data_IF_201483785605
#
_entry.id   IF_201483785605
#
_cell.length_a   1.000
_cell.length_b   1.000
_cell.length_c   1.000
_cell.angle_alpha   90.00
_cell.angle_beta   90.00
_cell.angle_gamma   90.00
#
_symmetry.space_group_name_H-M   'P 1'
#
loop_
_entity.id
_entity.type
_entity.pdbx_description
1 polymer ?
#
# COMPACT_ATOMS: atom_id res chain seq x y z
N UNK A 1 27.81 55.49 52.29
CA UNK A 1 28.04 54.21 51.93
C UNK A 1 27.12 53.14 51.51
N UNK A 2 27.20 52.92 49.85
CA UNK A 2 26.64 52.58 48.62
C UNK A 2 26.67 51.14 48.66
N UNK A 3 25.50 50.51 48.88
CA UNK A 3 25.24 49.47 49.30
C UNK A 3 25.19 48.70 47.34
N UNK A 4 26.51 48.63 46.85
CA UNK A 4 25.74 47.64 44.98
C UNK A 4 25.01 46.46 45.34
N UNK A 5 23.68 46.59 44.45
CA UNK A 5 22.66 44.98 44.36
C UNK A 5 23.33 44.47 43.06
N UNK A 6 24.29 43.23 43.72
CA UNK A 6 24.29 42.64 42.14
C UNK A 6 23.04 41.50 41.63
N UNK A 7 22.14 42.03 40.64
CA UNK A 7 21.44 40.95 40.20
C UNK A 7 22.17 40.01 39.00
N UNK A 8 21.77 38.85 39.82
CA UNK A 8 22.61 37.85 39.09
C UNK A 8 21.15 37.58 38.17
N UNK A 9 21.25 37.73 36.62
CA UNK A 9 20.78 37.48 35.93
C UNK A 9 20.73 36.09 35.31
N UNK A 10 19.98 35.05 35.99
CA UNK A 10 19.89 33.42 36.03
C UNK A 10 19.17 33.60 33.98
N UNK A 11 19.78 33.44 33.19
CA UNK A 11 19.63 33.28 31.78
C UNK A 11 19.39 31.85 31.03
N UNK A 12 18.02 31.47 31.71
CA UNK A 12 17.34 30.14 31.57
C UNK A 12 17.87 29.70 29.83
N UNK A 13 18.54 28.82 29.39
CA UNK A 13 19.05 28.68 28.49
C UNK A 13 17.44 27.34 28.36
N UNK A 14 16.34 28.14 27.51
CA UNK A 14 15.76 26.96 27.00
C UNK A 14 16.07 26.76 25.58
N UNK A 15 16.73 25.44 25.86
CA UNK A 15 17.06 24.86 24.79
C UNK A 15 15.49 24.48 23.66
N UNK A 16 15.16 24.60 22.69
CA UNK A 16 14.23 24.26 22.33
C UNK A 16 14.69 22.67 21.39
N UNK A 17 14.65 21.89 22.22
CA UNK A 17 14.63 20.32 21.59
C UNK A 17 13.45 20.19 20.43
N UNK A 18 14.39 20.63 18.98
CA UNK A 18 13.79 20.17 17.91
C UNK A 18 13.52 18.94 17.84
N UNK A 19 12.13 18.70 18.32
CA UNK A 19 11.66 17.06 17.83
C UNK A 19 11.36 17.42 16.60
N UNK A 20 12.27 16.34 15.77
CA UNK A 20 11.96 16.18 14.60
C UNK A 20 10.63 15.55 14.76
N UNK A 21 9.04 16.40 14.32
CA UNK A 21 8.06 15.50 13.68
C UNK A 21 8.44 14.77 12.74
N UNK A 22 7.64 13.50 12.88
CA UNK A 22 8.17 12.35 11.89
C UNK A 22 7.04 13.15 10.69
N UNK A 23 7.37 13.56 9.59
CA UNK A 23 6.62 14.54 8.11
C UNK A 23 5.43 12.55 7.71
N UNK A 24 4.73 12.90 7.13
CA UNK A 24 3.62 11.99 6.38
C UNK A 24 4.20 11.68 5.14
N UNK A 25 5.40 12.39 4.34
CA UNK A 25 5.89 11.68 3.93
C UNK A 25 6.84 10.84 4.17
N UNK A 26 8.03 11.05 5.23
CA UNK A 26 8.86 10.14 6.11
C UNK A 26 8.25 8.75 6.34
N UNK A 27 6.83 8.84 6.90
CA UNK A 27 6.06 7.66 6.96
C UNK A 27 5.63 6.88 5.81
N UNK A 28 4.85 7.78 4.86
CA UNK A 28 5.02 7.17 3.36
C UNK A 28 5.92 6.14 2.87
N UNK A 29 7.42 7.50 2.86
CA UNK A 29 8.54 6.47 2.51
C UNK A 29 8.73 5.19 3.02
N UNK A 30 8.70 5.07 4.32
CA UNK A 30 9.16 3.97 5.48
C UNK A 30 8.38 2.93 4.85
N UNK A 31 7.01 3.06 5.14
CA UNK A 31 6.16 1.98 4.35
C UNK A 31 6.10 1.45 3.57
N UNK A 32 6.29 2.43 2.36
CA UNK A 32 6.58 2.13 0.97
C UNK A 32 7.93 0.94 0.66
N UNK A 33 9.09 1.48 1.93
CA UNK A 33 10.36 0.62 1.75
C UNK A 33 10.29 -0.59 2.52
N UNK A 34 9.21 -1.14 3.31
CA UNK A 34 8.71 -1.91 4.26
C UNK A 34 7.60 -3.00 3.09
N UNK A 35 6.95 -2.46 2.06
CA UNK A 35 6.23 -3.10 1.21
C UNK A 35 7.00 -3.46 0.32
N UNK A 36 8.16 -3.03 0.02
CA UNK A 36 9.02 -3.07 -1.64
C UNK A 36 10.28 -4.11 -0.75
N UNK A 37 10.12 -4.35 0.35
CA UNK A 37 11.37 -5.49 0.08
C UNK A 37 12.04 -6.17 -0.41
N UNK A 38 13.08 -6.52 -0.89
CA UNK A 38 14.20 -7.13 -1.94
C UNK A 38 13.42 -8.38 -2.11
N UNK A 39 13.09 -8.72 -0.64
CA UNK A 39 12.76 -10.11 -0.83
C UNK A 39 11.36 -10.57 -1.10
N UNK A 40 10.78 -9.17 -0.92
CA UNK A 40 9.16 -9.08 -1.51
C UNK A 40 8.33 -9.58 -0.13
N UNK A 41 6.98 -9.31 0.12
CA UNK A 41 6.36 -9.79 1.48
C UNK A 41 4.98 -10.10 1.05
N UNK A 42 3.99 -10.60 2.23
CA UNK A 42 2.99 -11.37 1.82
C UNK A 42 2.12 -10.79 2.76
N UNK A 43 0.96 -10.64 2.80
CA UNK A 43 -0.35 -10.71 3.25
C UNK A 43 -1.85 -10.62 3.44
N UNK A 44 -2.44 -11.76 3.92
CA UNK A 44 -3.98 -11.22 3.61
C UNK A 44 -4.64 -10.18 3.69
N UNK A 45 -5.81 -10.11 2.66
CA UNK A 45 -6.48 -8.92 2.48
C UNK A 45 -7.98 -9.06 2.60
N UNK A 46 -9.06 -8.03 2.79
CA UNK A 46 -10.43 -8.71 2.97
C UNK A 46 -10.75 -7.04 2.10
N UNK A 47 -11.45 -6.65 1.10
CA UNK A 47 -11.65 -6.29 0.69
C UNK A 47 -13.40 -5.31 0.64
N UNK A 48 -13.75 -4.63 0.84
CA UNK A 48 -15.75 -4.79 0.81
C UNK A 48 -15.74 -2.85 -0.13
N UNK A 49 -16.43 -2.49 -0.29
CA UNK A 49 -16.98 -1.69 -1.43
C UNK A 49 -18.08 -1.81 -1.99
N UNK A 50 -18.77 -0.99 -2.59
CA UNK A 50 -19.93 -1.04 -3.29
C UNK A 50 -20.46 -1.77 -4.46
N UNK A 51 -18.36 -1.98 -4.98
CA UNK A 51 -18.53 -2.48 -6.10
C UNK A 51 -18.26 -3.76 -6.42
N UNK A 52 -17.65 -4.43 -5.31
CA UNK A 52 -16.64 -5.01 -5.07
C UNK A 52 -16.50 -6.06 -2.98
N UNK A 53 -16.70 -7.00 -3.24
CA UNK A 53 -16.37 -7.67 -2.30
C UNK A 53 -15.23 -9.13 -2.06
N UNK A 54 -14.25 -8.97 -1.75
CA UNK A 54 -13.08 -10.10 -1.92
C UNK A 54 -12.43 -10.04 -0.85
N UNK A 55 -12.13 -11.55 -0.63
CA UNK A 55 -10.64 -11.72 0.44
C UNK A 55 -10.14 -13.08 0.10
N UNK A 56 -8.51 -12.22 0.37
CA UNK A 56 -7.45 -13.05 -0.22
C UNK A 56 -6.44 -13.24 0.40
N UNK A 57 -5.31 -13.67 -0.44
CA UNK A 57 -3.81 -13.59 -0.51
C UNK A 57 -2.96 -12.48 -1.13
N UNK A 58 -2.08 -11.98 -0.96
CA UNK A 58 -1.35 -11.42 -2.00
C UNK A 58 0.36 -11.88 -1.38
N UNK A 59 1.27 -11.99 -2.64
CA UNK A 59 2.56 -11.67 -2.81
C UNK A 59 2.69 -10.55 -3.50
N UNK A 60 4.02 -9.89 -2.62
CA UNK A 60 4.75 -8.76 -3.85
C UNK A 60 6.32 -8.49 -3.87
N UNK A 61 6.46 -8.32 -4.57
CA UNK A 61 8.07 -7.90 -4.99
C UNK A 61 8.66 -6.96 -5.82
N UNK A 62 9.02 -6.06 -5.59
CA UNK A 62 8.84 -5.00 -6.62
C UNK A 62 7.93 -4.73 -7.07
N UNK A 63 7.57 -4.26 -8.90
CA UNK A 63 6.44 -4.24 -9.25
C UNK A 63 5.57 -5.76 -9.38
N UNK A 64 6.42 -6.95 -9.40
CA UNK A 64 5.57 -8.40 -9.57
C UNK A 64 4.18 -8.48 -8.15
N UNK A 65 3.40 -9.02 -8.45
CA UNK A 65 2.40 -9.27 -7.44
C UNK A 65 1.71 -11.21 -8.06
N UNK A 66 1.20 -11.72 -7.11
CA UNK A 66 0.53 -12.27 -7.40
C UNK A 66 -0.74 -13.06 -5.31
N UNK A 67 -1.61 -12.66 -6.43
CA UNK A 67 -3.20 -12.58 -5.55
C UNK A 67 -4.39 -13.90 -6.11
N UNK A 68 -4.24 -14.20 -4.82
CA UNK A 68 -5.39 -15.11 -4.76
C UNK A 68 -6.53 -14.81 -3.91
N UNK A 69 -8.00 -14.99 -4.17
CA UNK A 69 -9.52 -15.32 -4.05
C UNK A 69 -10.26 -16.18 -4.04
N UNK A 70 -10.88 -16.58 -3.77
CA UNK A 70 -11.75 -17.72 -4.01
C UNK A 70 -12.60 -17.62 -5.48
N UNK A 71 -13.04 -16.26 -5.99
CA UNK A 71 -12.93 -16.46 -7.63
C UNK A 71 -11.85 -16.53 -8.48
N UNK A 72 -10.57 -15.95 -8.08
CA UNK A 72 -9.94 -15.87 -9.03
C UNK A 72 -7.81 -15.62 -8.73
N UNK A 73 -7.59 -16.18 -9.41
CA UNK A 73 -5.85 -16.23 -9.05
C UNK A 73 -4.71 -15.45 -10.30
N UNK A 74 -3.84 -14.19 -9.44
CA UNK A 74 -3.92 -13.39 -10.55
C UNK A 74 -2.00 -13.37 -10.61
N UNK A 75 -1.49 -13.55 -11.71
CA UNK A 75 0.18 -13.31 -11.46
C UNK A 75 0.12 -12.43 -12.31
N UNK A 76 1.64 -11.55 -11.89
CA UNK A 76 1.71 -9.95 -12.70
C UNK A 76 3.33 -10.22 -12.63
N UNK A 77 4.06 -10.61 -13.74
CA UNK A 77 5.73 -10.29 -13.55
C UNK A 77 6.30 -9.19 -13.39
N UNK A 78 5.25 -8.11 -13.60
CA UNK A 78 6.10 -6.44 -13.99
C UNK A 78 5.81 -6.23 -15.33
N UNK A 79 5.47 -7.19 -16.39
CA UNK A 79 4.92 -6.68 -17.78
C UNK A 79 3.39 -7.15 -18.39
N UNK A 80 3.42 -8.85 -17.81
CA UNK A 80 2.30 -9.66 -18.46
C UNK A 80 1.57 -9.99 -17.01
N UNK A 81 0.14 -9.81 -16.91
CA UNK A 81 -0.80 -10.54 -15.87
C UNK A 81 -1.30 -11.32 -16.88
N UNK A 82 -1.29 -12.54 -15.55
CA UNK A 82 -2.28 -13.92 -15.91
C UNK A 82 -2.97 -14.00 -15.13
N UNK A 83 -4.89 -14.28 -15.48
CA UNK A 83 -5.78 -13.87 -14.59
C UNK A 83 -6.21 -15.28 -14.53
N UNK A 84 -6.37 -16.62 -13.69
CA UNK A 84 -7.25 -17.70 -13.54
C UNK A 84 -8.67 -17.31 -13.17
N UNK A 85 -9.40 -17.77 -14.12
CA UNK A 85 -11.18 -17.88 -13.51
C UNK A 85 -11.42 -18.92 -13.32
N UNK A 86 -11.91 -19.29 -11.61
CA UNK A 86 -11.81 -20.38 -10.69
C UNK A 86 -12.88 -20.95 -11.28
N UNK A 87 -14.09 -20.61 -11.67
CA UNK A 87 -15.77 -21.15 -11.91
C UNK A 87 -15.56 -21.49 -13.29
N UNK A 88 -14.88 -21.15 -14.45
CA UNK A 88 -14.67 -21.30 -15.82
C UNK A 88 -13.62 -21.84 -16.25
N UNK A 89 -12.45 -22.47 -15.31
CA UNK A 89 -10.87 -22.92 -15.54
C UNK A 89 -10.97 -21.95 -16.71
N UNK A 90 -10.40 -20.92 -17.16
CA UNK A 90 -10.05 -19.91 -18.09
C UNK A 90 -8.97 -18.93 -17.73
N UNK A 91 -7.36 -19.19 -18.48
CA UNK A 91 -6.60 -17.93 -18.26
C UNK A 91 -6.75 -17.03 -19.08
N UNK A 92 -6.85 -15.88 -18.74
CA UNK A 92 -6.92 -14.30 -19.36
C UNK A 92 -5.68 -13.82 -19.56
N UNK A 93 -4.65 -13.78 -20.46
CA UNK A 93 -3.06 -13.27 -20.54
C UNK A 93 -3.72 -11.68 -21.15
N UNK A 94 -2.85 -10.60 -20.31
CA UNK A 94 -2.56 -9.45 -20.88
C UNK A 94 -1.80 -8.64 -20.33
N UNK A 95 -1.06 -7.77 -21.27
CA UNK A 95 -0.34 -6.63 -20.79
C UNK A 95 -0.96 -5.35 -20.10
N UNK A 96 -1.53 -5.19 -18.42
CA UNK A 96 -2.19 -3.89 -18.42
C UNK A 96 -1.66 -2.84 -18.29
N UNK A 97 -2.59 -1.99 -18.63
CA UNK A 97 -1.94 -0.18 -18.21
C UNK A 97 -1.83 -0.45 -17.39
N UNK A 98 -0.96 1.26 -16.87
CA UNK A 98 -0.61 1.44 -15.59
C UNK A 98 -2.04 1.85 -14.25
N UNK A 99 -3.03 2.18 -15.31
CA UNK A 99 -4.30 2.14 -14.65
C UNK A 99 -4.95 1.12 -14.39
N UNK A 100 -5.38 0.15 -15.16
CA UNK A 100 -5.52 -1.00 -14.86
C UNK A 100 -5.07 -1.76 -13.59
N UNK A 101 -3.56 -1.74 -13.79
CA UNK A 101 -2.67 -2.02 -12.68
C UNK A 101 -3.06 -1.39 -11.21
N UNK A 102 -3.49 -0.38 -11.00
CA UNK A 102 -3.38 0.62 -9.93
C UNK A 102 -4.59 0.31 -8.93
N UNK A 103 -6.19 -0.48 -9.95
CA UNK A 103 -7.25 -1.47 -9.77
C UNK A 103 -7.03 -2.51 -9.09
N UNK A 104 -6.15 -3.05 -9.55
CA UNK A 104 -5.79 -4.38 -8.97
C UNK A 104 -4.57 -4.83 -7.94
N UNK A 105 -4.15 -4.00 -8.06
CA UNK A 105 -2.56 -4.26 -6.92
C UNK A 105 -2.98 -3.50 -5.81
N UNK A 106 -3.58 -3.81 -4.36
CA UNK A 106 -3.94 -3.13 -3.24
C UNK A 106 -2.68 -1.98 -2.70
N UNK A 107 -1.21 -2.22 -3.40
CA UNK A 107 -0.06 -1.88 -2.90
C UNK A 107 0.21 -0.71 -3.76
N UNK A 108 -0.40 -0.84 -4.61
CA UNK A 108 0.26 0.75 -5.60
C UNK A 108 -0.29 1.52 -5.22
N UNK A 109 -1.28 1.95 -3.95
CA UNK A 109 -1.54 2.83 -3.37
C UNK A 109 -0.36 3.56 -2.78
N UNK A 110 0.54 2.72 -2.10
CA UNK A 110 1.95 3.11 -1.05
C UNK A 110 2.96 4.19 -2.04
N UNK A 111 2.91 3.76 -3.54
CA UNK A 111 4.06 4.54 -4.53
C UNK A 111 2.73 6.39 -4.67
N UNK A 112 1.31 5.90 -4.70
CA UNK A 112 0.66 7.32 -5.14
C UNK A 112 0.80 8.34 -4.55
N UNK A 113 1.34 8.68 -3.89
CA UNK A 113 1.28 9.58 -2.71
C UNK A 113 3.19 10.36 -3.39
N UNK A 114 3.12 9.95 -4.31
CA UNK A 114 4.30 10.68 -5.01
C UNK A 114 3.65 11.90 -6.06
N UNK A 115 3.36 11.75 -6.24
CA UNK A 115 2.15 12.70 -7.86
C UNK A 115 0.97 12.76 -7.74
N UNK A 116 0.37 14.01 -7.57
CA UNK A 116 -0.86 14.38 -6.93
C UNK A 116 -1.95 14.61 -6.44
N UNK A 117 -0.96 14.24 -5.20
CA UNK A 117 -1.53 14.12 -3.75
C UNK A 117 -0.95 14.97 -2.89
N UNK A 118 -1.68 15.65 -2.02
CA UNK A 118 -1.37 16.84 -0.71
C UNK A 118 -2.03 15.51 0.29
N UNK A 119 -1.31 15.48 0.90
CA UNK A 119 -1.13 14.59 2.73
C UNK A 119 -0.97 15.47 3.57
N UNK A 120 -1.97 14.85 4.69
CA UNK A 120 -1.85 14.86 6.12
C UNK A 120 -1.62 13.64 7.30
N UNK A 121 -1.44 13.95 7.96
CA UNK A 121 -1.03 12.52 9.33
C UNK A 121 -1.31 12.93 10.59
N UNK A 122 -2.38 12.29 11.03
CA UNK A 122 -2.50 12.33 12.41
C UNK A 122 -1.86 11.18 13.53
N UNK A 123 -1.34 10.63 14.92
CA UNK A 123 -1.15 9.57 15.46
C UNK A 123 -2.67 9.18 16.04
N UNK A 124 -3.04 8.44 15.92
CA UNK A 124 -4.17 7.63 17.07
C UNK A 124 -3.64 6.06 16.98
N UNK A 125 -4.02 5.56 18.81
CA UNK A 125 -4.56 4.42 18.58
C UNK A 125 -2.89 3.50 18.40
N UNK A 126 -1.45 4.38 18.42
CA UNK A 126 -0.96 3.58 18.05
C UNK A 126 -0.07 3.29 16.60
N UNK A 127 -0.97 4.16 15.95
CA UNK A 127 -0.73 4.28 14.55
C UNK A 127 -0.57 5.22 13.56
N UNK A 128 -0.14 5.79 12.78
CA UNK A 128 -0.38 6.86 11.79
C UNK A 128 -1.76 6.62 10.91
N UNK A 129 -2.40 7.94 10.91
CA UNK A 129 -3.22 7.91 10.00
C UNK A 129 -2.81 9.04 8.76
N UNK A 130 -2.50 8.29 7.69
CA UNK A 130 -2.45 9.48 6.86
C UNK A 130 -3.79 9.91 5.49
N UNK A 131 -4.03 10.55 6.00
CA UNK A 131 -4.54 11.15 5.23
C UNK A 131 -4.13 11.91 3.78
N UNK A 132 -5.14 11.52 2.33
CA UNK A 132 -4.04 12.17 1.09
C UNK A 132 -5.28 12.44 0.25
N UNK A 133 -5.42 13.53 -0.22
CA UNK A 133 -6.90 13.92 -1.08
C UNK A 133 -5.60 14.74 -2.66
N UNK A 134 -6.42 14.18 -3.74
CA UNK A 134 -6.11 14.62 -5.11
C UNK A 134 -6.01 16.11 -5.27
N UNK A 135 -4.38 16.42 -5.87
CA UNK A 135 -4.43 18.00 -6.21
C UNK A 135 -5.05 18.05 -7.55
N UNK A 136 -5.96 17.41 -7.96
CA UNK A 136 -6.36 17.04 -9.92
C UNK A 136 -7.25 16.23 -9.79
N UNK A 137 -7.73 16.07 -11.24
CA UNK A 137 -8.79 14.96 -11.62
C UNK A 137 -7.61 13.43 -11.56
N UNK A 138 -8.14 12.91 -10.68
CA UNK A 138 -7.59 11.46 -10.40
C UNK A 138 -9.18 10.22 -10.38
N UNK A 139 -8.72 9.14 -10.39
CA UNK A 139 -9.60 8.23 -10.31
C UNK A 139 -10.21 8.16 -8.70
N UNK A 140 -8.92 8.07 -7.94
CA UNK A 140 -9.00 8.26 -6.50
C UNK A 140 -8.79 9.24 -5.89
N UNK A 141 -9.87 9.90 -5.58
CA UNK A 141 -10.28 11.53 -5.13
C UNK A 141 -9.86 11.25 -3.62
N UNK A 142 -9.70 10.49 -2.85
CA UNK A 142 -9.53 10.77 -1.54
C UNK A 142 -9.22 9.04 -0.26
N UNK A 143 -8.01 9.22 0.06
CA UNK A 143 -7.28 7.93 0.63
C UNK A 143 -6.85 8.24 2.23
N UNK A 144 -7.82 7.06 2.92
CA UNK A 144 -6.97 7.15 3.97
C UNK A 144 -5.87 5.66 4.42
N UNK A 145 -5.08 5.76 5.02
CA UNK A 145 -3.83 4.82 5.40
C UNK A 145 -3.76 4.36 6.69
N UNK A 146 -4.04 3.39 6.95
CA UNK A 146 -3.69 3.13 8.51
C UNK A 146 -2.10 2.30 8.92
N UNK A 147 -1.35 2.93 9.80
CA UNK A 147 0.33 2.41 9.22
C UNK A 147 0.77 2.00 10.82
N UNK A 148 1.24 1.12 11.11
CA UNK A 148 1.60 0.87 12.77
C UNK A 148 2.77 1.99 12.77
N UNK A 149 3.00 2.21 13.78
CA UNK A 149 3.96 3.42 14.45
C UNK A 149 5.15 2.62 14.19
N UNK A 150 5.29 1.10 14.85
CA UNK A 150 6.66 0.27 15.22
C UNK A 150 7.25 0.14 13.90
N UNK A 151 6.03 -1.05 13.08
CA UNK A 151 6.47 -1.89 12.19
C UNK A 151 6.55 -0.59 10.61
N UNK A 152 6.14 0.25 10.85
CA UNK A 152 5.55 0.66 8.95
C UNK A 152 4.65 0.19 8.27
N UNK A 153 4.07 -1.04 8.82
CA UNK A 153 2.76 -1.95 8.33
C UNK A 153 1.65 -1.18 7.80
N UNK A 154 1.30 -1.24 6.67
CA UNK A 154 -0.32 -0.83 6.66
C UNK A 154 -1.20 -1.90 6.45
N UNK A 155 -2.01 -1.29 7.91
CA UNK A 155 -3.34 -2.62 8.21
C UNK A 155 -4.22 -2.29 7.56
N UNK A 156 -4.81 -0.81 7.32
CA UNK A 156 -5.91 -0.61 6.23
C UNK A 156 -5.75 0.56 5.64
N UNK A 157 -6.42 0.53 4.16
CA UNK A 157 -6.54 1.20 2.88
C UNK A 157 -7.55 1.51 3.01
N UNK A 158 -8.40 3.04 2.73
CA UNK A 158 -9.76 3.21 3.10
C UNK A 158 -9.37 4.37 1.23
N UNK A 159 -9.92 4.23 0.49
CA UNK A 159 -10.33 5.24 -0.31
C UNK A 159 -11.48 5.77 -1.21
N UNK A 160 -11.67 6.87 -1.91
CA UNK A 160 -12.76 7.43 -2.62
C UNK A 160 -12.86 7.21 -3.99
N UNK A 161 -13.40 6.92 -4.76
CA UNK A 161 -13.87 6.93 -6.31
C UNK A 161 -14.87 7.78 -6.61
N UNK A 162 -15.14 7.48 -7.81
CA UNK A 162 -16.96 7.95 -8.57
C UNK A 162 -17.43 7.01 -8.10
N UNK A 163 -17.63 5.73 -7.73
CA UNK A 163 -18.52 4.42 -7.12
C UNK A 163 -18.66 4.64 -5.65
N UNK A 164 -17.71 5.51 -5.09
CA UNK A 164 -17.72 5.58 -3.57
C UNK A 164 -16.33 5.06 -2.79
N UNK A 165 -16.88 4.38 -1.61
CA UNK A 165 -15.68 4.33 -0.81
C UNK A 165 -15.75 2.86 -0.85
N UNK A 166 -14.09 2.21 -0.86
CA UNK A 166 -14.13 1.13 -0.75
C UNK A 166 -12.42 0.95 0.37
N UNK A 167 -12.83 -0.30 0.94
CA UNK A 167 -11.59 -0.17 2.47
C UNK A 167 -10.97 -1.58 1.93
N UNK A 168 -9.74 -1.94 2.52
CA UNK A 168 -8.82 -3.14 1.79
C UNK A 168 -8.84 -3.32 3.57
N UNK A 169 -8.65 -4.36 4.43
CA UNK A 169 -8.45 -4.21 5.49
C UNK A 169 -7.04 -5.16 5.35
N UNK A 170 -5.82 -4.98 5.63
CA UNK A 170 -4.85 -6.01 5.28
C UNK A 170 -4.03 -6.71 6.51
N UNK A 171 -4.19 -8.11 6.97
CA UNK A 171 -3.76 -8.74 7.90
C UNK A 171 -2.39 -9.72 7.93
N UNK A 172 -1.62 -9.81 8.62
CA UNK A 172 -0.97 -11.07 8.53
C UNK A 172 0.13 -10.43 7.80
N UNK A 173 0.53 -9.07 7.64
CA UNK A 173 1.99 -9.00 6.78
C UNK A 173 3.10 -9.42 7.55
N UNK A 174 4.02 -9.91 6.60
CA UNK A 174 5.39 -10.18 6.73
C UNK A 174 6.32 -10.29 5.46
N UNK A 175 7.31 -9.66 5.91
CA UNK A 175 8.42 -9.81 4.51
C UNK A 175 8.76 -11.11 4.23
N UNK A 176 9.14 -11.38 3.17
CA UNK A 176 9.05 -13.10 2.73
C UNK A 176 10.66 -12.77 1.67
N UNK A 177 11.01 -14.23 1.09
CA UNK A 177 11.98 -14.25 0.48
C UNK A 177 11.29 -15.55 -0.68
N UNK A 178 11.19 -14.66 -1.88
CA UNK A 178 10.17 -15.30 -2.44
C UNK A 178 10.60 -15.13 -4.15
N UNK A 179 10.49 -16.29 -4.64
CA UNK A 179 11.66 -16.56 -6.13
C UNK A 179 10.60 -16.06 -7.16
N UNK A 180 11.19 -15.16 -8.03
CA UNK A 180 10.45 -14.85 -9.30
C UNK A 180 9.40 -15.55 -10.04
N UNK A 181 9.94 -16.43 -9.61
CA UNK A 181 8.14 -17.63 -10.53
C UNK A 181 7.22 -17.52 -10.09
N UNK A 182 7.03 -17.40 -8.49
CA UNK A 182 5.86 -17.26 -8.04
C UNK A 182 4.78 -15.95 -8.13
N UNK A 183 5.69 -15.39 -9.61
CA UNK A 183 4.84 -14.28 -9.90
C UNK A 183 4.28 -14.63 -11.85
N UNK A 184 4.91 -15.63 -11.93
CA UNK A 184 4.10 -15.97 -13.10
C UNK A 184 3.46 -17.29 -13.37
N UNK A 185 2.15 -17.24 -13.93
CA UNK A 185 1.92 -18.75 -14.69
C UNK A 185 2.39 -19.76 -14.83
N UNK A 186 1.91 -20.94 -14.31
CA UNK A 186 2.59 -21.97 -14.98
C UNK A 186 1.72 -22.97 -15.46
N UNK A 187 0.99 -23.70 -17.20
CA UNK A 187 0.48 -23.61 -17.62
C UNK A 187 0.28 -25.39 -17.14
N UNK A 188 1.47 -25.74 -16.51
CA UNK A 188 1.29 -27.40 -16.12
C UNK A 188 0.57 -27.50 -15.11
N UNK A 189 0.32 -26.29 -14.39
CA UNK A 189 -0.48 -26.83 -12.83
C UNK A 189 -1.90 -26.62 -12.96
N UNK A 190 -2.30 -25.91 -14.50
CA UNK A 190 -3.76 -25.78 -14.70
C UNK A 190 -3.98 -26.91 -15.92
N UNK A 191 -3.82 -28.01 -16.36
CA UNK A 191 -3.70 -28.53 -17.67
C UNK A 191 -5.06 -28.41 -18.24
N UNK A 192 -6.39 -28.24 -17.56
CA UNK A 192 -7.00 -28.20 -18.44
C UNK A 192 -8.06 -26.81 -18.55
N UNK A 193 -7.40 -25.74 -18.45
CA UNK A 193 -7.93 -24.32 -18.16
C UNK A 193 -7.49 -23.51 -19.89
N UNK A 194 -8.80 -23.38 -20.25
CA UNK A 194 -8.53 -22.76 -21.57
C UNK A 194 -7.88 -21.25 -21.50
N UNK A 195 -6.48 -21.03 -22.50
CA UNK A 195 -5.67 -19.94 -22.32
C UNK A 195 -6.36 -19.03 -23.46
N UNK A 196 -6.70 -18.16 -22.90
CA UNK A 196 -7.06 -16.73 -23.77
C UNK A 196 -5.99 -15.70 -23.72
N UNK A 197 -5.23 -15.34 -24.67
CA UNK A 197 -4.69 -14.57 -24.74
C UNK A 197 -4.97 -12.82 -25.84
N UNK A 198 -5.07 -12.19 -24.80
CA UNK A 198 -5.16 -11.16 -25.57
C UNK A 198 -4.91 -9.49 -25.03
N UNK A 199 -3.32 -9.95 -25.34
CA UNK A 199 -2.44 -9.53 -25.20
C UNK A 199 -2.30 -8.47 -27.22
#
# INVERSE_FOLDING_TARGET
MEIKKYIIGAMCLIGALSINAQSAKDVLDKTAATVSNKGGAQAGFTISGQSMNASGTIAIKGKMFHATTAQATIWFDGKTQWTYMKNNDEVNIANPTESQLAAINPYNFIYMYKNGYSYTMEKKGGNFVVHMTATGKKSIQEMYLTIGQKSYTPSQIRYKTAKGWTTIEIRNFKAANLADGTFRFNSKDFPKAEVIDLR
#
